data_IF_137339072855
#
_entry.id   IF_137339072855
#
_cell.length_a   1.000
_cell.length_b   1.000
_cell.length_c   1.000
_cell.angle_alpha   90.00
_cell.angle_beta   90.00
_cell.angle_gamma   90.00
#
_symmetry.space_group_name_H-M   'P 1'
#
loop_
_entity.id
_entity.type
_entity.pdbx_description
1 polymer ?
#
# COMPACT_ATOMS: atom_id res chain seq x y z
N UNK A 1 16.88 2.12 -9.83
CA UNK A 1 15.72 2.61 -9.38
C UNK A 1 14.55 1.85 -9.85
N UNK A 2 14.68 1.10 -10.97
CA UNK A 2 13.46 0.09 -11.70
C UNK A 2 13.50 -1.36 -10.94
N UNK A 3 14.84 -1.63 -10.57
CA UNK A 3 15.04 -2.75 -9.93
C UNK A 3 14.77 -3.20 -8.56
N UNK A 4 15.00 -2.01 -8.13
CA UNK A 4 14.23 -1.64 -6.51
C UNK A 4 13.20 -1.61 -6.61
N UNK A 5 12.31 -0.91 -7.18
CA UNK A 5 10.73 -0.97 -7.49
C UNK A 5 10.28 -2.24 -7.45
N UNK A 6 10.55 -3.03 -8.55
CA UNK A 6 10.29 -3.83 -8.88
C UNK A 6 10.06 -5.13 -8.07
N UNK A 7 11.60 -5.01 -6.95
CA UNK A 7 11.60 -5.61 -6.06
C UNK A 7 10.41 -5.41 -5.01
N UNK A 8 10.80 -4.68 -4.25
CA UNK A 8 9.04 -3.96 -3.75
C UNK A 8 8.10 -3.78 -4.29
N UNK A 9 7.59 -3.84 -5.34
CA UNK A 9 6.52 -4.68 -5.70
C UNK A 9 6.24 -6.05 -5.47
N UNK A 10 7.26 -6.58 -6.03
CA UNK A 10 7.02 -8.41 -5.85
C UNK A 10 7.13 -8.76 -4.21
N UNK A 11 8.14 -8.24 -3.41
CA UNK A 11 7.83 -8.21 -2.31
C UNK A 11 6.61 -7.99 -1.52
N UNK A 12 5.45 -6.84 -2.11
CA UNK A 12 4.64 -6.04 -1.06
C UNK A 12 3.01 -7.28 -1.65
N UNK A 13 3.53 -7.29 -2.84
CA UNK A 13 2.34 -8.53 -3.35
C UNK A 13 2.99 -10.01 -2.75
N UNK A 14 3.74 -10.45 -2.75
CA UNK A 14 3.97 -11.83 -1.94
C UNK A 14 3.09 -11.20 -0.66
N UNK A 15 3.72 -10.65 0.45
CA UNK A 15 3.09 -10.39 1.83
C UNK A 15 1.42 -10.17 1.66
N UNK A 16 0.76 -9.81 0.66
CA UNK A 16 -0.54 -9.02 0.57
C UNK A 16 -1.32 -10.75 0.27
N UNK A 17 -0.47 -11.47 -0.74
CA UNK A 17 -1.18 -12.95 -0.56
C UNK A 17 -1.16 -13.98 0.47
N UNK A 18 0.55 -13.45 1.66
CA UNK A 18 0.23 -14.69 2.85
C UNK A 18 -0.72 -13.98 3.52
N UNK A 19 -0.55 -12.49 3.54
CA UNK A 19 -1.59 -11.62 4.27
C UNK A 19 -3.00 -12.04 4.37
N UNK A 20 -3.29 -12.17 2.90
CA UNK A 20 -4.81 -12.47 2.72
C UNK A 20 -5.16 -13.60 2.96
N UNK A 21 -4.73 -15.09 2.26
CA UNK A 21 -4.71 -16.16 2.45
C UNK A 21 -4.75 -16.90 3.61
N UNK A 22 -3.46 -16.58 4.83
CA UNK A 22 -3.15 -16.95 5.96
C UNK A 22 -3.64 -15.88 6.95
N UNK A 23 -3.64 -14.50 7.22
CA UNK A 23 -4.44 -13.65 7.75
C UNK A 23 -5.44 -14.18 8.18
N UNK A 24 -6.01 -13.66 6.89
CA UNK A 24 -7.65 -13.72 7.39
C UNK A 24 -8.20 -15.06 8.02
N UNK A 25 -7.79 -16.02 7.81
CA UNK A 25 -8.10 -17.20 8.58
C UNK A 25 -7.42 -17.30 9.61
N UNK A 26 -6.61 -16.80 10.26
CA UNK A 26 -5.62 -17.03 11.47
C UNK A 26 -5.91 -16.20 12.43
N UNK A 27 -6.57 -14.83 11.92
CA UNK A 27 -7.25 -13.60 12.44
C UNK A 27 -8.81 -13.51 12.97
N UNK A 28 -9.50 -14.67 12.23
CA UNK A 28 -11.03 -14.86 12.39
C UNK A 28 -11.25 -15.05 13.87
N UNK A 29 -10.54 -15.37 14.47
CA UNK A 29 -10.73 -15.96 15.69
C UNK A 29 -10.55 -15.00 16.86
N UNK A 30 -9.74 -13.87 16.28
CA UNK A 30 -8.91 -12.70 17.43
C UNK A 30 -9.42 -11.54 16.83
N UNK A 31 -9.85 -11.10 15.84
CA UNK A 31 -10.50 -9.80 15.15
C UNK A 31 -12.13 -9.98 15.38
N UNK A 32 -12.71 -8.88 15.58
CA UNK A 32 -14.29 -8.64 15.96
C UNK A 32 -14.43 -8.19 13.92
N UNK A 33 -15.41 -8.19 13.37
CA UNK A 33 -15.93 -8.34 12.20
C UNK A 33 -15.30 -7.06 11.51
N UNK A 34 -15.48 -5.82 12.50
CA UNK A 34 -15.20 -4.50 11.84
C UNK A 34 -13.48 -4.65 11.36
N UNK A 35 -12.26 -5.20 12.61
CA UNK A 35 -11.23 -5.21 12.68
C UNK A 35 -10.65 -6.33 11.46
N UNK A 36 -11.45 -6.97 10.96
CA UNK A 36 -11.46 -8.23 10.10
C UNK A 36 -11.25 -7.12 8.52
N UNK A 37 -12.74 -7.02 8.45
CA UNK A 37 -13.24 -5.61 7.10
C UNK A 37 -11.94 -5.00 7.09
N UNK A 38 -11.15 -4.05 8.36
CA UNK A 38 -10.12 -2.94 7.94
C UNK A 38 -8.90 -3.83 7.40
N UNK A 39 -8.35 -4.56 8.14
CA UNK A 39 -6.95 -5.77 7.98
C UNK A 39 -7.57 -5.86 6.46
N UNK A 40 -8.60 -6.52 6.24
CA UNK A 40 -8.96 -7.19 4.42
C UNK A 40 -8.68 -6.14 3.55
N UNK A 41 -9.10 -4.95 4.04
CA UNK A 41 -9.02 -3.52 3.26
C UNK A 41 -7.57 -3.38 2.88
N UNK A 42 -6.35 -3.24 4.03
CA UNK A 42 -5.08 -3.05 3.82
C UNK A 42 -4.68 -4.16 3.37
N UNK A 43 -4.94 -5.44 3.23
CA UNK A 43 -4.32 -6.15 1.88
C UNK A 43 -4.87 -6.14 0.49
N UNK A 44 -6.34 -5.80 0.25
CA UNK A 44 -6.51 -5.55 -0.64
C UNK A 44 -5.91 -4.18 -1.65
N UNK A 45 -5.72 -2.83 -0.73
CA UNK A 45 -4.80 -1.75 -1.06
C UNK A 45 -3.46 -1.95 -1.43
N UNK A 46 -2.61 -2.76 -0.78
CA UNK A 46 -1.59 -3.17 -0.95
C UNK A 46 -1.34 -3.97 -1.61
N UNK A 47 -2.10 -5.07 -2.06
CA UNK A 47 -2.30 -5.50 -3.94
C UNK A 47 -1.93 -4.81 -4.50
N UNK A 48 -3.47 -4.11 -4.72
CA UNK A 48 -3.73 -3.16 -5.88
C UNK A 48 -2.64 -2.36 -6.20
N UNK A 49 -1.77 -2.38 -5.17
CA UNK A 49 -0.18 -0.83 -5.38
C UNK A 49 0.62 -1.48 -5.79
N UNK A 50 0.68 -3.02 -5.67
CA UNK A 50 1.68 -3.79 -5.16
C UNK A 50 1.80 -4.12 -7.30
N UNK A 51 0.75 -4.01 -7.55
CA UNK A 51 0.80 -4.46 -9.31
C UNK A 51 0.40 -2.88 -9.52
N UNK A 52 0.55 -2.30 -9.61
CA UNK A 52 0.94 -0.91 -9.93
C UNK A 52 1.91 -0.20 -9.94
N UNK A 53 2.93 -0.93 -8.56
CA UNK A 53 4.54 -0.59 -8.68
C UNK A 53 4.78 -0.90 -9.74
N UNK A 54 4.23 -2.49 -9.92
CA UNK A 54 5.74 -3.50 -10.75
C UNK A 54 4.91 -2.90 -12.22
N UNK A 55 3.70 -2.71 -12.42
CA UNK A 55 3.54 -1.94 -13.93
C UNK A 55 4.19 -0.89 -14.09
N UNK A 56 4.21 0.29 -13.63
CA UNK A 56 5.43 1.20 -13.52
C UNK A 56 6.50 1.17 -13.96
N UNK A 57 7.37 0.44 -13.18
CA UNK A 57 8.74 -0.46 -13.28
C UNK A 57 9.01 -1.04 -14.60
N UNK A 58 8.27 -1.68 -15.00
CA UNK A 58 8.13 -2.63 -16.23
C UNK A 58 8.30 -1.47 -17.49
N UNK A 59 7.20 -0.04 -17.41
CA UNK A 59 6.92 0.70 -18.66
C UNK A 59 7.69 1.88 -18.59
N UNK A 60 8.38 2.60 -17.17
CA UNK A 60 9.27 3.39 -17.42
C UNK A 60 10.37 3.02 -16.70
N UNK A 61 11.75 3.97 -17.48
CA UNK A 61 13.08 4.14 -17.28
C UNK A 61 13.25 4.34 -15.61
N UNK A 62 12.12 5.12 -14.70
CA UNK A 62 12.24 5.82 -13.36
C UNK A 62 13.22 6.67 -13.46
N UNK A 63 13.99 7.30 -14.45
CA UNK A 63 14.81 8.38 -14.59
C UNK A 63 14.26 10.08 -14.47
N UNK A 64 13.36 10.17 -14.82
CA UNK A 64 12.46 11.83 -14.48
C UNK A 64 12.53 12.12 -12.91
N UNK A 65 12.51 12.78 -12.44
CA UNK A 65 11.68 13.15 -11.43
C UNK A 65 10.13 12.93 -11.59
N UNK A 66 9.80 12.91 -12.46
CA UNK A 66 8.06 13.09 -11.46
C UNK A 66 7.51 11.37 -11.07
N UNK A 67 8.48 10.53 -12.44
CA UNK A 67 8.42 8.95 -12.18
C UNK A 67 9.07 9.01 -11.41
N UNK A 68 10.51 9.19 -10.54
CA UNK A 68 10.47 8.60 -9.17
C UNK A 68 9.59 9.41 -8.13
N UNK A 69 8.91 10.85 -8.19
CA UNK A 69 8.61 11.03 -6.72
C UNK A 69 6.90 9.77 -7.07
N UNK A 70 6.45 9.36 -8.27
CA UNK A 70 4.94 9.18 -8.55
C UNK A 70 5.73 7.50 -7.50
N UNK A 71 6.30 6.65 -8.35
CA UNK A 71 7.35 5.98 -7.45
C UNK A 71 7.25 5.69 -6.10
N UNK A 72 7.87 6.82 -5.56
CA UNK A 72 8.21 7.12 -4.07
C UNK A 72 6.63 6.77 -3.16
N UNK A 73 5.85 7.82 -4.21
CA UNK A 73 4.37 7.79 -3.92
C UNK A 73 3.44 6.91 -2.95
N UNK A 74 3.72 6.07 -4.28
CA UNK A 74 3.05 4.32 -4.06
C UNK A 74 3.90 3.80 -3.26
N UNK A 75 4.94 3.30 -3.38
CA UNK A 75 5.78 2.74 -2.25
C UNK A 75 5.23 3.14 -0.80
N UNK A 76 5.44 4.27 -0.39
CA UNK A 76 5.66 5.19 1.10
C UNK A 76 4.19 5.16 1.22
N UNK A 77 3.08 5.34 0.13
CA UNK A 77 1.71 5.39 0.52
C UNK A 77 1.10 3.97 1.06
N UNK A 78 2.02 3.30 0.04
CA UNK A 78 1.24 1.73 0.46
C UNK A 78 1.83 1.59 1.91
N UNK A 79 2.74 1.60 2.36
CA UNK A 79 3.33 1.23 3.60
C UNK A 79 3.05 1.78 4.56
N UNK A 80 2.91 3.25 4.52
CA UNK A 80 1.84 3.74 5.33
C UNK A 80 0.09 3.39 5.81
N UNK A 81 0.01 3.19 4.33
CA UNK A 81 -1.66 2.65 4.77
C UNK A 81 -1.93 1.31 5.15
N UNK A 82 -1.46 0.84 4.55
CA UNK A 82 -1.66 -1.10 4.99
C UNK A 82 -0.89 -1.34 6.08
N UNK A 83 0.55 -0.98 6.45
CA UNK A 83 0.78 -1.59 7.65
C UNK A 83 0.32 -0.88 8.99
N UNK A 84 -0.29 0.14 8.94
CA UNK A 84 -0.52 1.30 10.04
C UNK A 84 -2.21 0.57 9.81
N UNK A 85 -3.11 -0.15 9.08
CA UNK A 85 -4.45 -0.75 9.51
C UNK A 85 -3.84 -2.05 10.07
N UNK A 86 -2.82 -2.59 9.78
CA UNK A 86 -2.64 -3.72 10.25
C UNK A 86 -1.81 -3.95 12.03
N UNK A 87 -1.29 -2.82 12.20
CA UNK A 87 -0.96 -2.54 13.67
C UNK A 87 -1.87 -2.02 14.10
N UNK A 88 -2.45 -1.24 13.60
CA UNK A 88 -4.19 -0.73 14.31
C UNK A 88 -5.12 -1.87 14.89
N UNK A 89 -5.41 -2.72 13.90
CA UNK A 89 -5.98 -4.39 14.08
C UNK A 89 -5.83 -4.90 14.77
N UNK A 90 -4.16 -5.61 14.79
CA UNK A 90 -3.62 -6.38 15.60
C UNK A 90 -3.52 -5.78 17.52
N UNK A 91 -3.30 -4.47 17.58
CA UNK A 91 -3.12 -3.70 18.59
C UNK A 91 -4.53 -3.77 19.39
N UNK A 92 -5.13 -3.35 18.75
CA UNK A 92 -6.89 -3.53 19.11
C UNK A 92 -7.28 -4.74 19.66
N UNK A 93 -7.04 -6.00 19.09
CA UNK A 93 -7.44 -7.35 19.28
C UNK A 93 -5.97 -7.54 20.69
N UNK A 94 -5.30 -7.01 20.79
CA UNK A 94 -4.43 -7.34 21.95
C UNK A 94 -4.93 -6.74 23.34
N UNK A 95 -5.77 -5.32 23.07
CA UNK A 95 -6.37 -4.95 24.50
C UNK A 95 -5.50 -3.39 24.12
N UNK A 96 -4.67 -3.48 23.63
CA UNK A 96 -3.65 -2.00 23.73
C UNK A 96 -2.99 -1.23 22.37
N UNK A 97 -5.06 -0.51 21.80
CA UNK A 97 -4.85 -0.05 20.51
C UNK A 97 -3.85 0.97 20.75
N UNK A 98 -2.70 1.27 19.98
CA UNK A 98 -2.08 1.97 19.08
C UNK A 98 -1.94 3.00 18.62
N UNK A 99 -2.49 4.22 18.98
CA UNK A 99 -3.44 5.21 18.51
C UNK A 99 -2.87 5.65 17.81
N UNK A 100 -1.36 6.51 17.85
CA UNK A 100 -0.58 6.74 16.97
C UNK A 100 -0.27 6.37 15.57
N UNK A 101 -1.10 5.56 15.13
CA UNK A 101 -1.36 4.42 14.20
C UNK A 101 -2.20 4.81 13.30
N UNK A 102 -3.44 5.68 14.02
CA UNK A 102 -4.20 6.34 13.59
C UNK A 102 -4.21 7.40 12.69
N UNK A 103 -3.35 8.38 12.73
CA UNK A 103 -3.32 9.53 11.60
C UNK A 103 -2.21 9.20 10.41
N UNK A 104 -1.69 7.95 10.54
CA UNK A 104 -0.59 7.44 9.71
C UNK A 104 -1.04 6.73 8.43
N UNK A 105 -2.70 6.22 8.65
CA UNK A 105 -3.37 5.37 7.88
C UNK A 105 -4.15 7.13 6.77
N UNK A 106 -4.71 7.80 7.26
CA UNK A 106 -5.05 8.52 6.30
C UNK A 106 -3.72 9.30 5.71
N UNK A 107 -2.70 9.75 6.00
CA UNK A 107 -1.20 10.18 5.60
C UNK A 107 -1.07 9.19 4.37
N UNK A 108 -0.84 7.72 4.72
CA UNK A 108 -0.67 7.04 3.48
C UNK A 108 -1.67 6.70 2.77
N UNK A 109 -3.39 7.19 3.28
CA UNK A 109 -3.96 7.28 1.64
C UNK A 109 -3.85 8.37 0.82
N UNK A 110 -3.31 9.64 1.49
CA UNK A 110 -2.85 10.79 0.89
C UNK A 110 -1.60 10.70 -0.12
N UNK A 111 -0.83 10.16 0.51
CA UNK A 111 0.64 9.91 -0.50
C UNK A 111 -0.40 9.07 -1.71
N UNK A 112 -0.65 7.72 -1.40
CA UNK A 112 -1.83 7.57 -2.85
C UNK A 112 -2.41 8.10 -3.70
N UNK A 113 -2.94 8.95 -3.60
CA UNK A 113 -3.60 10.10 -4.44
C UNK A 113 -3.16 11.03 -4.93
N UNK A 114 -1.66 11.57 -4.36
CA UNK A 114 -0.28 12.08 -4.89
C UNK A 114 0.04 11.19 -5.80
N UNK A 115 0.46 9.89 -5.89
CA UNK A 115 1.10 9.10 -6.71
C UNK A 115 0.14 8.79 -7.83
N UNK A 116 -1.39 8.75 -7.88
CA UNK A 116 -2.37 8.67 -8.75
C UNK A 116 -2.65 10.06 -9.73
N UNK A 117 -2.73 11.41 -8.83
CA UNK A 117 -2.40 12.28 -9.41
C UNK A 117 -1.45 12.41 -10.23
N UNK A 118 -0.08 12.24 -10.09
CA UNK A 118 1.26 12.17 -10.82
C UNK A 118 1.08 11.47 -11.82
N UNK A 119 0.54 10.15 -11.71
CA UNK A 119 0.50 9.70 -13.04
C UNK A 119 -0.56 9.70 -14.07
N UNK A 120 -2.34 10.44 -13.48
CA UNK A 120 -2.70 11.05 -14.33
C UNK A 120 -2.11 12.29 -15.28
N UNK A 121 -1.13 13.17 -14.49
CA UNK A 121 -0.52 14.51 -14.93
C UNK A 121 0.74 13.93 -16.22
N UNK A 122 0.82 12.74 -15.62
CA UNK A 122 1.80 12.22 -16.84
C UNK A 122 1.59 11.96 -18.22
N UNK A 123 0.21 11.69 -17.92
CA UNK A 123 -0.64 11.22 -19.50
C UNK A 123 -1.00 12.37 -19.75
N UNK A 124 -1.69 13.10 -18.85
CA UNK A 124 -2.21 14.11 -19.67
C UNK A 124 -0.61 15.36 -20.49
N UNK A 125 0.22 15.22 -19.89
CA UNK A 125 1.75 16.13 -20.45
C UNK A 125 1.61 14.98 -21.85
N UNK A 126 1.94 13.90 -21.68
CA UNK A 126 2.57 13.14 -22.95
C UNK A 126 0.98 13.20 -23.99
N UNK A 127 -0.01 13.47 -24.30
CA UNK A 127 -1.18 13.60 -25.18
C UNK A 127 -0.90 15.23 -25.50
N UNK A 128 -0.84 16.05 -24.88
CA UNK A 128 -1.15 17.23 -25.60
C UNK A 128 0.31 17.87 -26.35
#
# INVERSE_FOLDING_TARGET
MVLVAQLIGALLGLLAVVFGAFGAHLLKKLFTVDQLNSFETGVKYQMYHALIILMLSFNFNLESSLEKNMIFCFIIGTFLFSFSIYGLCISAAKGKKLKILGPITPLGGLFLVIGWGLLLYHFIKNFI
#
